data_IF_350629953116
#
_entry.id   IF_350629953116
#
_cell.length_a   1.000
_cell.length_b   1.000
_cell.length_c   1.000
_cell.angle_alpha   90.00
_cell.angle_beta   90.00
_cell.angle_gamma   90.00
#
_symmetry.space_group_name_H-M   'P 1'
#
loop_
_entity.id
_entity.type
_entity.pdbx_description
1 polymer ?
#
# COMPACT_ATOMS: atom_id res chain seq x y z
N UNK A 1 -38.70 56.37 8.02
CA UNK A 1 -37.29 57.01 8.78
C UNK A 1 -36.84 55.76 9.66
N UNK A 2 -36.65 54.98 8.86
CA UNK A 2 -35.71 53.69 9.74
C UNK A 2 -34.52 52.93 9.40
N UNK A 3 -33.41 53.50 9.04
CA UNK A 3 -32.07 52.65 8.40
C UNK A 3 -31.93 51.51 8.84
N UNK A 4 -32.35 50.49 8.34
CA UNK A 4 -31.72 49.07 9.02
C UNK A 4 -30.68 48.97 8.16
N UNK A 5 -29.34 49.10 8.89
CA UNK A 5 -27.97 48.45 8.46
C UNK A 5 -27.61 47.20 8.28
N UNK A 6 -27.17 46.79 7.08
CA UNK A 6 -26.55 45.16 6.93
C UNK A 6 -25.28 45.17 7.69
N UNK A 7 -24.73 44.73 8.66
CA UNK A 7 -23.45 44.61 8.85
C UNK A 7 -23.16 42.96 8.60
N UNK A 8 -21.84 43.09 7.32
CA UNK A 8 -21.39 42.04 6.80
C UNK A 8 -20.30 41.60 7.79
N UNK A 9 -20.25 40.35 8.73
CA UNK A 9 -19.27 39.99 9.24
C UNK A 9 -18.92 38.94 8.56
N UNK A 10 -17.39 39.21 7.68
CA UNK A 10 -16.41 38.66 7.47
C UNK A 10 -16.19 37.60 8.53
N UNK A 11 -15.86 36.71 8.46
CA UNK A 11 -15.58 36.03 9.31
C UNK A 11 -14.28 35.34 8.55
N UNK A 12 -13.34 35.99 8.54
CA UNK A 12 -12.24 35.25 7.82
C UNK A 12 -11.37 34.03 9.24
N UNK A 13 -11.96 33.01 8.96
CA UNK A 13 -11.67 31.47 9.31
C UNK A 13 -10.03 31.77 8.85
N UNK A 14 -9.12 32.35 8.93
CA UNK A 14 -7.83 31.85 8.90
C UNK A 14 -7.20 30.88 9.77
N UNK A 15 -7.45 29.22 9.21
CA UNK A 15 -6.96 28.36 9.63
C UNK A 15 -5.25 28.35 9.57
N UNK A 16 -4.71 29.62 10.16
CA UNK A 16 -3.27 29.12 10.46
C UNK A 16 -2.82 27.49 10.89
N UNK A 17 -2.52 26.98 9.69
CA UNK A 17 -2.12 25.46 10.26
C UNK A 17 -0.58 26.25 10.62
N UNK A 18 -0.31 25.81 11.76
CA UNK A 18 0.86 26.61 12.63
C UNK A 18 1.82 25.37 11.85
N UNK A 19 2.18 25.47 11.37
CA UNK A 19 3.77 24.34 10.69
C UNK A 19 4.45 25.02 11.90
N UNK A 20 5.02 23.48 12.31
CA UNK A 20 5.55 23.75 13.98
C UNK A 20 7.26 24.60 13.33
N UNK A 21 7.65 24.89 14.52
CA UNK A 21 8.98 25.77 14.55
C UNK A 21 9.78 24.25 14.00
N UNK A 22 10.45 24.72 12.93
CA UNK A 22 11.60 24.03 12.33
C UNK A 22 12.78 23.11 12.90
N UNK A 23 12.88 24.31 14.02
CA UNK A 23 13.67 24.08 14.86
C UNK A 23 13.60 23.59 16.10
N UNK A 24 12.14 23.14 16.50
CA UNK A 24 12.14 22.32 17.62
C UNK A 24 12.36 20.72 17.33
N UNK A 25 12.72 20.58 18.67
CA UNK A 25 12.92 18.87 18.89
C UNK A 25 11.87 18.21 18.89
N UNK A 26 12.26 16.79 18.09
CA UNK A 26 11.17 15.32 18.44
C UNK A 26 12.17 14.70 19.52
N UNK A 27 11.49 13.71 19.69
CA UNK A 27 12.13 11.97 20.33
C UNK A 27 11.98 11.27 19.11
N UNK A 28 13.25 10.88 18.97
CA UNK A 28 13.56 10.23 17.98
C UNK A 28 14.15 8.81 18.39
N UNK A 29 14.17 8.51 19.45
CA UNK A 29 15.18 7.12 20.01
C UNK A 29 13.79 6.23 19.86
N UNK A 30 14.05 4.66 19.42
CA UNK A 30 13.44 4.05 19.25
C UNK A 30 13.00 2.61 19.98
N UNK A 31 13.49 2.73 21.36
CA UNK A 31 13.64 2.13 22.29
C UNK A 31 14.16 0.63 21.96
N UNK A 32 15.25 0.45 20.89
CA UNK A 32 16.16 -0.20 20.06
C UNK A 32 17.15 -0.04 20.80
N UNK A 33 17.98 -0.23 21.14
CA UNK A 33 19.51 0.28 21.76
C UNK A 33 20.19 -0.11 20.78
N UNK A 34 20.10 -0.99 19.72
CA UNK A 34 21.30 -1.51 18.34
C UNK A 34 20.84 -0.54 17.49
N UNK A 35 19.49 -0.47 17.29
CA UNK A 35 18.70 0.90 15.98
C UNK A 35 19.82 1.98 16.91
N UNK A 36 19.25 2.49 17.70
CA UNK A 36 19.57 3.81 18.37
C UNK A 36 21.18 3.86 17.82
N UNK A 37 21.87 2.94 18.40
CA UNK A 37 23.51 3.07 18.13
C UNK A 37 23.75 3.16 16.65
N UNK A 38 22.90 2.78 15.90
CA UNK A 38 23.25 2.85 14.39
C UNK A 38 22.90 3.75 13.57
N UNK A 39 21.92 4.41 14.18
CA UNK A 39 21.39 5.72 13.57
C UNK A 39 22.35 6.96 14.39
N UNK A 40 23.17 6.94 15.36
CA UNK A 40 24.50 7.81 16.01
C UNK A 40 25.58 7.66 15.24
N UNK A 41 25.76 5.92 14.67
CA UNK A 41 26.74 6.38 13.80
C UNK A 41 26.91 6.98 12.46
N UNK A 42 25.32 6.68 11.96
CA UNK A 42 25.17 7.25 10.33
C UNK A 42 25.54 8.71 10.16
N UNK A 43 26.89 8.71 9.16
CA UNK A 43 26.68 10.73 8.85
C UNK A 43 25.81 10.86 8.33
N UNK A 44 25.56 12.29 8.18
CA UNK A 44 24.00 13.33 7.44
C UNK A 44 24.15 12.40 6.10
N UNK A 45 24.70 12.45 5.18
CA UNK A 45 24.89 11.94 3.87
C UNK A 45 24.08 10.43 3.50
N UNK A 46 24.20 9.79 4.66
CA UNK A 46 23.98 8.43 5.25
C UNK A 46 22.45 8.61 5.58
N UNK A 47 21.96 8.98 6.61
CA UNK A 47 20.73 9.51 6.83
C UNK A 47 19.54 10.12 6.01
N UNK A 48 20.32 10.33 5.09
CA UNK A 48 19.61 11.27 3.84
C UNK A 48 19.27 10.27 3.06
N UNK A 49 20.15 9.59 2.46
CA UNK A 49 19.97 8.25 1.64
C UNK A 49 19.40 7.50 1.88
N UNK A 50 18.96 7.22 2.89
CA UNK A 50 18.01 6.30 3.69
C UNK A 50 16.58 6.82 3.45
N UNK A 51 16.21 7.61 3.68
CA UNK A 51 14.84 8.58 4.04
C UNK A 51 14.51 9.05 2.34
N UNK A 52 15.06 8.32 1.27
CA UNK A 52 14.37 8.46 -0.28
C UNK A 52 14.75 7.24 -0.71
N UNK A 53 13.93 7.13 -1.95
CA UNK A 53 14.10 6.02 -2.87
C UNK A 53 15.18 6.60 -4.00
N UNK A 54 15.73 5.25 -4.61
CA UNK A 54 16.48 5.63 -5.68
C UNK A 54 16.32 4.65 -7.08
N UNK A 55 17.10 5.30 -8.36
CA UNK A 55 16.61 4.43 -8.94
C UNK A 55 17.63 2.78 -8.96
N UNK A 56 17.53 1.90 -9.09
CA UNK A 56 17.77 0.73 -8.85
C UNK A 56 18.74 0.03 -10.56
N UNK A 57 19.89 0.35 -9.90
CA UNK A 57 20.75 0.21 -11.31
C UNK A 57 21.12 -0.81 -11.95
N UNK A 58 20.69 -2.37 -10.96
CA UNK A 58 20.21 -3.14 -11.35
C UNK A 58 19.15 -3.72 -12.71
N UNK A 59 18.03 -2.26 -12.96
CA UNK A 59 17.46 -2.69 -13.89
C UNK A 59 16.63 -3.46 -14.30
N UNK A 60 16.38 -4.42 -14.15
CA UNK A 60 15.74 -5.93 -14.52
C UNK A 60 14.35 -6.27 -14.07
N UNK A 61 13.90 -5.66 -12.66
CA UNK A 61 12.40 -6.64 -11.98
C UNK A 61 11.52 -6.07 -12.41
N UNK A 62 11.00 -4.36 -12.60
CA UNK A 62 9.92 -3.68 -12.68
C UNK A 62 9.74 -3.85 -11.22
N UNK A 63 10.14 -3.94 -10.55
CA UNK A 63 9.78 -3.53 -9.19
C UNK A 63 9.85 -1.79 -9.16
N UNK A 64 8.46 -1.66 -8.12
CA UNK A 64 8.35 -0.13 -7.66
C UNK A 64 9.35 0.78 -7.30
N UNK A 65 9.71 0.58 -6.48
CA UNK A 65 10.95 1.00 -5.56
C UNK A 65 12.17 0.67 -5.11
N UNK A 66 12.91 1.12 -4.78
CA UNK A 66 14.46 0.63 -4.25
C UNK A 66 14.83 1.94 -3.59
N UNK A 67 15.73 1.46 -2.38
CA UNK A 67 16.35 2.46 -1.36
C UNK A 67 17.81 1.62 -1.37
N UNK A 68 18.67 2.50 -1.43
CA UNK A 68 20.16 2.07 -1.44
C UNK A 68 20.71 1.52 0.01
N UNK A 69 21.91 0.45 0.08
CA UNK A 69 22.47 -0.38 0.94
C UNK A 69 23.34 1.05 1.45
N UNK A 70 23.59 0.70 2.73
CA UNK A 70 25.19 1.32 3.55
C UNK A 70 25.53 0.20 4.50
N UNK A 71 26.46 -0.72 3.12
CA UNK A 71 26.74 -1.80 3.69
C UNK A 71 27.75 -1.29 5.12
N UNK A 72 28.62 -1.12 5.21
CA UNK A 72 29.60 -0.11 6.52
C UNK A 72 28.32 -0.22 7.66
N UNK A 73 27.43 0.06 7.30
CA UNK A 73 26.71 -0.44 8.80
C UNK A 73 25.80 -1.51 8.65
N UNK A 74 26.12 -2.45 7.68
CA UNK A 74 25.23 -3.69 7.45
C UNK A 74 23.87 -3.35 7.33
N UNK A 75 23.89 -2.23 6.29
CA UNK A 75 21.92 -2.08 6.18
C UNK A 75 21.81 -2.42 4.89
N UNK A 76 20.97 -3.36 4.19
CA UNK A 76 20.70 -3.68 2.64
C UNK A 76 20.02 -2.84 2.39
N UNK A 77 19.79 -3.29 1.06
CA UNK A 77 19.49 -2.39 0.01
C UNK A 77 17.97 -2.85 -0.05
N UNK A 78 16.38 -2.42 -0.06
CA UNK A 78 15.45 -2.83 0.13
C UNK A 78 14.86 -3.15 -1.38
N UNK A 79 13.79 -3.45 -1.64
CA UNK A 79 13.28 -3.36 -3.07
C UNK A 79 11.82 -3.34 -2.65
N UNK A 80 10.92 -2.51 -3.64
CA UNK A 80 9.47 -2.57 -3.44
C UNK A 80 8.85 -3.10 -4.15
N UNK A 81 7.35 -3.86 -4.22
CA UNK A 81 6.76 -4.21 -5.34
C UNK A 81 5.74 -3.60 -5.28
N UNK A 82 4.26 -3.27 -5.85
CA UNK A 82 3.12 -3.29 -6.45
C UNK A 82 2.53 -4.84 -6.12
N UNK A 83 1.25 -4.90 -5.17
CA UNK A 83 0.74 -6.40 -4.64
C UNK A 83 -1.02 -6.73 -4.43
N UNK A 84 -1.72 -5.29 -4.94
CA UNK A 84 -2.72 -5.93 -4.79
C UNK A 84 -3.72 -7.23 -5.77
N UNK A 85 -2.82 -7.48 -6.57
CA UNK A 85 -3.63 -8.61 -7.61
C UNK A 85 -2.27 -9.31 -7.95
N UNK A 86 -1.33 -9.63 -6.70
CA UNK A 86 0.16 -10.33 -7.33
C UNK A 86 0.96 -9.20 -7.29
N UNK A 87 2.05 -9.84 -6.92
CA UNK A 87 3.63 -8.93 -7.30
C UNK A 87 3.48 -8.62 -8.36
N UNK A 88 3.86 -7.59 -8.57
CA UNK A 88 4.14 -6.56 -10.04
C UNK A 88 5.85 -6.29 -10.49
N UNK A 89 5.97 -7.46 -11.12
CA UNK A 89 7.85 -7.51 -11.35
C UNK A 89 7.86 -8.29 -12.57
N UNK A 90 9.11 -8.06 -13.06
CA UNK A 90 9.15 -9.07 -14.53
C UNK A 90 9.66 -10.38 -13.88
N UNK A 91 8.66 -11.16 -13.68
CA UNK A 91 8.70 -12.70 -13.42
C UNK A 91 7.36 -13.15 -13.26
N UNK A 92 7.47 -14.73 -13.55
CA UNK A 92 6.14 -15.00 -13.76
C UNK A 92 5.67 -15.38 -11.93
N UNK A 93 4.34 -14.20 -11.72
CA UNK A 93 3.70 -14.24 -10.08
C UNK A 93 2.36 -15.01 -10.53
N UNK A 94 1.77 -15.38 -9.44
CA UNK A 94 0.12 -15.58 -9.37
C UNK A 94 -0.39 -14.23 -9.02
N UNK A 95 -1.09 -14.17 -10.03
CA UNK A 95 -2.33 -13.12 -10.23
C UNK A 95 -3.49 -13.52 -9.72
N UNK A 96 -3.56 -13.53 -8.09
CA UNK A 96 -4.89 -14.14 -7.96
C UNK A 96 -5.94 -13.41 -7.67
N UNK A 97 -7.53 -13.57 -7.73
CA UNK A 97 -8.34 -12.96 -7.56
C UNK A 97 -8.25 -11.54 -6.84
N UNK A 98 -8.87 -10.63 -7.16
CA UNK A 98 -8.50 -9.17 -6.57
C UNK A 98 -9.14 -9.04 -4.93
N UNK A 99 -9.01 -8.12 -4.46
CA UNK A 99 -9.38 -7.32 -2.99
C UNK A 99 -10.82 -7.42 -3.13
N UNK A 100 -11.53 -7.24 -4.16
CA UNK A 100 -12.73 -7.11 -4.73
C UNK A 100 -13.58 -8.47 -3.96
N UNK A 101 -12.48 -9.45 -4.56
CA UNK A 101 -13.15 -10.65 -4.53
C UNK A 101 -13.05 -11.32 -3.59
N UNK A 102 -12.03 -11.18 -2.90
CA UNK A 102 -11.92 -11.44 -1.31
C UNK A 102 -12.65 -11.00 -0.08
N UNK A 103 -13.27 -9.49 -0.96
CA UNK A 103 -14.29 -9.15 0.07
C UNK A 103 -15.61 -9.66 -0.05
N UNK A 104 -16.23 -10.04 -1.52
CA UNK A 104 -17.28 -10.40 -1.77
C UNK A 104 -17.46 -12.15 -0.86
N UNK A 105 -16.15 -12.45 -0.62
CA UNK A 105 -15.89 -14.13 0.28
C UNK A 105 -16.44 -13.77 1.86
N UNK A 106 -16.45 -12.74 2.29
CA UNK A 106 -16.78 -12.25 3.40
C UNK A 106 -15.51 -12.99 4.64
N UNK A 107 -14.84 -13.81 4.32
CA UNK A 107 -14.19 -14.78 4.75
C UNK A 107 -12.60 -13.92 5.76
N UNK A 108 -12.26 -13.75 6.63
CA UNK A 108 -10.78 -13.48 7.63
C UNK A 108 -10.10 -13.97 6.61
N UNK A 109 -10.39 -15.75 6.57
CA UNK A 109 -8.99 -16.53 6.13
C UNK A 109 -8.78 -16.18 4.72
N UNK A 110 -9.81 -15.98 3.77
CA UNK A 110 -9.76 -15.62 2.41
C UNK A 110 -8.73 -14.73 2.68
N UNK A 111 -9.03 -13.24 2.69
CA UNK A 111 -7.98 -12.32 3.20
C UNK A 111 -6.56 -13.12 3.56
N UNK A 112 -6.53 -13.55 4.63
CA UNK A 112 -5.04 -14.38 5.36
C UNK A 112 -4.32 -14.83 4.10
N UNK A 113 -4.85 -15.67 3.10
CA UNK A 113 -4.26 -16.37 2.37
C UNK A 113 -3.60 -15.73 1.23
N UNK A 114 -4.79 -14.94 0.80
CA UNK A 114 -4.82 -13.86 -0.42
C UNK A 114 -3.07 -13.23 -0.04
N UNK A 115 -2.85 -12.90 1.23
CA UNK A 115 -1.88 -12.18 1.96
C UNK A 115 -0.22 -13.16 1.90
N UNK A 116 -0.68 -14.53 2.37
CA UNK A 116 -0.08 -15.39 1.94
C UNK A 116 0.59 -15.65 0.75
N UNK A 117 -0.28 -15.35 -0.27
CA UNK A 117 0.19 -15.49 -1.67
C UNK A 117 1.12 -14.25 -1.78
N UNK A 118 0.97 -13.04 -1.71
CA UNK A 118 1.77 -11.75 -1.72
C UNK A 118 3.05 -12.01 -1.44
N UNK A 119 3.25 -11.98 0.11
CA UNK A 119 4.25 -11.74 0.89
C UNK A 119 5.02 -13.13 0.36
N UNK A 120 4.57 -14.13 0.39
CA UNK A 120 5.36 -15.81 -0.48
C UNK A 120 6.28 -14.98 -1.29
N UNK A 121 5.71 -14.74 -2.44
CA UNK A 121 6.24 -14.71 -3.46
C UNK A 121 7.24 -13.67 -3.94
N UNK A 122 6.77 -12.37 -2.80
CA UNK A 122 7.75 -10.93 -2.47
C UNK A 122 8.68 -11.44 -1.99
N UNK A 123 9.06 -12.54 -0.80
CA UNK A 123 9.89 -12.84 -0.11
C UNK A 123 11.06 -13.51 -1.11
N UNK A 124 10.26 -14.38 -2.40
CA UNK A 124 11.16 -15.24 -2.77
C UNK A 124 11.90 -14.57 -4.18
N UNK A 125 11.28 -13.41 -4.13
CA UNK A 125 11.72 -12.16 -5.56
C UNK A 125 12.69 -11.84 -5.03
N UNK A 126 12.68 -11.41 -3.34
CA UNK A 126 13.56 -10.36 -2.56
C UNK A 126 13.24 -9.36 -3.09
N UNK A 127 11.58 -8.96 -2.84
CA UNK A 127 11.01 -7.48 -2.76
C UNK A 127 10.44 -7.28 -0.92
N UNK A 128 11.01 -6.44 -0.20
CA UNK A 128 11.37 -6.63 1.03
C UNK A 128 10.00 -5.73 1.78
N UNK A 129 9.29 -4.97 0.41
CA UNK A 129 8.17 -4.17 0.72
C UNK A 129 6.89 -5.02 -0.22
N UNK A 130 5.77 -5.63 -0.07
CA UNK A 130 4.62 -5.21 -0.93
C UNK A 130 4.09 -4.33 -0.35
N UNK A 131 3.37 -3.63 -1.42
CA UNK A 131 2.76 -2.18 -1.53
C UNK A 131 1.12 -2.81 -1.95
N UNK A 132 0.61 -3.29 -0.36
CA UNK A 132 -0.37 -4.30 -0.28
C UNK A 132 -0.51 -4.62 1.21
N UNK A 133 -1.94 -4.27 2.11
CA UNK A 133 -3.46 -3.89 1.30
C UNK A 133 -3.61 -2.70 0.91
N UNK A 134 -4.61 -2.36 -0.45
CA UNK A 134 -5.24 -0.84 0.07
C UNK A 134 -6.73 -1.37 0.11
N UNK A 135 -6.44 -0.27 1.68
CA UNK A 135 -7.61 -0.17 2.54
C UNK A 135 -8.51 1.07 1.68
N UNK A 136 -8.18 1.82 1.05
CA UNK A 136 -9.14 3.11 1.29
C UNK A 136 -10.80 2.49 0.56
N UNK A 137 -11.87 4.12 0.60
CA UNK A 137 -12.98 3.55 0.67
C UNK A 137 -13.24 3.84 -0.57
N UNK A 138 -13.94 2.50 -1.47
CA UNK A 138 -14.65 2.13 -2.59
C UNK A 138 -16.01 3.89 -2.63
N UNK A 139 -15.77 4.93 -2.72
CA UNK A 139 -16.49 5.98 -2.63
C UNK A 139 -17.52 6.12 -3.97
N UNK A 140 -16.20 6.07 -4.72
CA UNK A 140 -17.18 6.24 -6.08
C UNK A 140 -17.82 5.20 -6.97
N UNK A 141 -18.60 4.80 -7.43
CA UNK A 141 -18.84 3.72 -8.39
C UNK A 141 -18.07 3.85 -9.68
N UNK A 142 -17.47 4.12 -9.96
CA UNK A 142 -16.92 5.03 -11.59
C UNK A 142 -14.95 4.92 -10.99
N UNK A 143 -14.57 4.75 -10.01
CA UNK A 143 -13.44 4.41 -9.78
C UNK A 143 -12.41 3.75 -10.60
N UNK A 144 -11.83 3.89 -11.35
CA UNK A 144 -10.78 2.98 -12.12
C UNK A 144 -10.31 1.84 -11.92
N UNK A 145 -9.99 2.27 -10.15
CA UNK A 145 -9.19 1.49 -9.63
C UNK A 145 -9.85 0.59 -8.33
N UNK A 146 -11.24 0.38 -8.17
CA UNK A 146 -11.67 -0.23 -7.65
C UNK A 146 -11.65 -1.71 -7.15
N UNK A 147 -10.72 -2.10 -7.80
CA UNK A 147 -10.58 -3.68 -7.63
C UNK A 147 -9.54 -3.72 -6.76
N UNK A 148 -8.41 -2.73 -6.34
CA UNK A 148 -7.32 -3.16 -5.53
C UNK A 148 -8.21 -2.92 -4.25
N UNK A 149 -9.67 -2.01 -3.79
CA UNK A 149 -9.47 -2.20 -2.12
C UNK A 149 -10.91 -3.02 -2.23
N UNK A 150 -10.66 -3.34 -0.88
CA UNK A 150 -12.09 -4.55 -0.85
C UNK A 150 -13.67 -3.72 -0.80
N UNK A 151 -13.88 -2.55 -0.21
CA UNK A 151 -15.32 -2.70 -0.03
C UNK A 151 -15.79 -1.16 0.15
N UNK A 152 -16.77 -0.36 0.06
CA UNK A 152 -17.39 0.51 0.62
C UNK A 152 -17.30 0.98 2.28
N UNK A 153 -17.03 -0.45 2.70
CA UNK A 153 -17.45 -0.53 4.38
C UNK A 153 -16.39 0.00 5.02
N UNK A 154 -15.83 0.53 5.69
CA UNK A 154 -14.90 1.08 6.37
C UNK A 154 -14.31 -0.35 7.38
N UNK A 155 -15.41 -0.66 7.96
CA UNK A 155 -15.51 -2.21 8.93
C UNK A 155 -14.78 -3.46 8.71
N UNK A 156 -15.54 -3.22 7.01
CA UNK A 156 -14.99 -4.58 5.84
C UNK A 156 -13.78 -3.91 5.68
N UNK A 157 -13.36 -3.13 5.06
CA UNK A 157 -12.16 -3.01 4.99
C UNK A 157 -10.85 -3.27 5.92
N UNK A 158 -10.96 -2.68 7.29
CA UNK A 158 -10.09 -2.98 8.23
C UNK A 158 -10.19 -4.65 8.50
N UNK A 159 -11.34 -5.37 9.05
CA UNK A 159 -11.11 -6.48 9.06
C UNK A 159 -10.55 -7.42 8.21
N UNK A 160 -10.89 -6.98 6.68
CA UNK A 160 -10.15 -7.89 6.08
C UNK A 160 -8.45 -7.65 5.77
N UNK A 161 -8.19 -6.65 5.70
CA UNK A 161 -7.17 -5.63 5.76
C UNK A 161 -6.39 -6.23 6.89
N UNK A 162 -6.31 -6.03 8.08
CA UNK A 162 -5.59 -6.74 9.38
C UNK A 162 -5.32 -8.39 8.78
N UNK A 163 -5.76 -8.62 8.06
CA UNK A 163 -5.77 -10.57 7.50
C UNK A 163 -4.79 -10.67 6.54
N UNK A 164 -4.78 -9.80 5.52
CA UNK A 164 -3.97 -9.58 4.61
C UNK A 164 -2.71 -9.32 4.96
N UNK A 165 -2.68 -8.35 5.62
CA UNK A 165 -1.13 -7.82 6.51
C UNK A 165 -0.57 -8.96 7.20
N UNK A 166 -1.30 -9.49 7.91
CA UNK A 166 -0.90 -10.85 8.87
C UNK A 166 -0.03 -11.68 7.99
N UNK A 167 -1.19 -12.32 6.95
CA UNK A 167 -0.74 -13.52 6.00
C UNK A 167 0.59 -13.10 5.15
N UNK A 168 0.68 -11.85 4.35
CA UNK A 168 2.15 -11.27 3.88
C UNK A 168 3.18 -11.49 4.69
N UNK A 169 2.57 -10.50 5.96
CA UNK A 169 4.15 -10.52 6.80
C UNK A 169 4.36 -11.78 7.45
N UNK A 170 3.73 -12.95 7.75
CA UNK A 170 4.25 -13.87 7.99
C UNK A 170 4.95 -14.65 7.33
N UNK A 171 5.00 -14.40 5.96
CA UNK A 171 6.03 -14.79 4.91
C UNK A 171 7.31 -14.14 5.05
N UNK A 172 7.59 -12.99 6.01
CA UNK A 172 8.76 -12.09 5.66
C UNK A 172 8.98 -10.86 5.19
N UNK A 173 7.99 -10.72 4.17
CA UNK A 173 7.94 -9.16 3.59
C UNK A 173 6.69 -8.23 4.41
N UNK A 174 7.38 -7.20 4.33
CA UNK A 174 6.91 -5.56 5.16
C UNK A 174 5.74 -5.46 4.18
N UNK A 175 4.04 -5.63 5.23
CA UNK A 175 3.35 -4.93 3.96
C UNK A 175 3.17 -3.76 4.41
N UNK A 176 2.42 -2.99 3.20
CA UNK A 176 1.87 -1.61 3.56
C UNK A 176 0.54 -1.30 3.25
N UNK A 177 -0.12 -0.56 3.96
CA UNK A 177 -1.15 0.21 4.10
C UNK A 177 -1.58 0.91 3.36
N UNK A 178 -2.49 1.18 2.03
CA UNK A 178 -2.77 2.01 1.65
C UNK A 178 -3.63 2.32 0.64
N UNK A 179 -4.02 3.49 -0.13
CA UNK A 179 -3.71 4.49 0.23
C UNK A 179 -4.52 4.88 1.52
N UNK A 180 -3.28 6.11 2.38
CA UNK A 180 -4.19 6.78 3.47
C UNK A 180 -4.03 8.35 2.98
N UNK A 181 -5.37 8.58 2.75
CA UNK A 181 -6.14 9.72 2.54
C UNK A 181 -7.10 9.89 1.59
N UNK A 182 -8.42 10.95 1.61
CA UNK A 182 -9.40 10.57 0.73
C UNK A 182 -9.09 10.75 -0.83
N UNK A 183 -9.01 9.45 -1.34
CA UNK A 183 -8.32 9.94 -3.38
C UNK A 183 -10.20 9.17 -3.56
N UNK A 184 -10.50 9.75 -4.70
CA UNK A 184 -11.72 9.01 -5.21
C UNK A 184 -11.50 8.64 -7.03
N UNK A 185 -10.03 8.75 -7.17
CA UNK A 185 -9.74 8.62 -8.53
C UNK A 185 -8.66 7.68 -9.48
N UNK A 186 -8.13 7.00 -7.90
CA UNK A 186 -6.93 6.53 -8.21
C UNK A 186 -5.33 7.46 -8.72
N UNK A 187 -4.42 6.74 -8.53
CA UNK A 187 -3.50 7.46 -8.92
C UNK A 187 -2.82 8.68 -10.37
N UNK A 188 -4.01 8.06 -10.75
CA UNK A 188 -3.56 8.48 -12.64
C UNK A 188 -4.84 9.67 -12.57
N UNK A 189 -5.27 10.48 -11.62
CA UNK A 189 -6.31 11.62 -12.26
C UNK A 189 -5.59 13.26 -11.17
N UNK A 190 -4.49 13.09 -10.66
CA UNK A 190 -3.79 14.08 -10.15
C UNK A 190 -4.34 14.74 -8.89
N UNK A 191 -3.51 15.78 -8.04
CA UNK A 191 -3.90 16.35 -6.68
C UNK A 191 -5.40 16.67 -6.86
N UNK A 192 -6.28 16.22 -7.02
CA UNK A 192 -7.62 16.64 -6.58
C UNK A 192 -7.66 17.03 -4.76
N UNK A 193 -8.07 18.19 -4.80
CA UNK A 193 -8.10 18.65 -3.03
C UNK A 193 -9.83 17.87 -2.84
N UNK A 194 -9.36 16.95 -1.93
CA UNK A 194 -10.77 16.11 -1.02
C UNK A 194 -11.03 17.44 -0.07
N UNK A 195 -12.13 17.95 0.17
CA UNK A 195 -12.24 19.01 1.17
C UNK A 195 -13.55 18.01 2.45
N UNK A 196 -13.00 17.56 3.03
CA UNK A 196 -13.74 16.38 3.80
C UNK A 196 -13.58 17.22 5.59
N UNK A 197 -14.57 17.04 6.30
CA UNK A 197 -14.31 17.22 7.49
C UNK A 197 -13.48 16.33 8.41
N UNK A 198 -12.75 16.72 10.17
CA UNK A 198 -12.17 15.85 10.14
C UNK A 198 -12.84 14.25 11.06
N UNK A 199 -14.21 14.36 11.35
CA UNK A 199 -14.88 13.09 11.56
C UNK A 199 -15.35 12.41 10.73
N UNK A 200 -15.50 12.28 9.31
CA UNK A 200 -15.78 11.62 8.34
C UNK A 200 -14.06 10.69 7.93
N UNK A 201 -12.90 11.69 7.95
CA UNK A 201 -11.40 11.43 8.28
C UNK A 201 -11.01 10.22 8.93
N UNK A 202 -11.47 10.17 10.39
CA UNK A 202 -11.75 9.41 11.25
C UNK A 202 -12.40 8.25 11.24
N UNK A 203 -13.81 8.55 11.10
CA UNK A 203 -14.34 7.03 10.98
C UNK A 203 -14.69 6.37 9.30
N UNK A 204 -14.07 6.87 8.23
CA UNK A 204 -14.00 6.56 7.12
C UNK A 204 -13.10 5.91 6.53
N UNK A 205 -11.96 6.77 6.13
CA UNK A 205 -10.87 6.91 5.40
C UNK A 205 -9.40 6.64 6.20
N UNK A 206 -9.48 7.21 7.82
CA UNK A 206 -8.48 6.41 8.34
C UNK A 206 -8.60 5.58 9.48
N UNK A 207 -10.19 5.26 9.50
CA UNK A 207 -9.95 3.42 10.88
C UNK A 207 -9.73 2.43 10.18
N UNK A 208 -9.69 2.45 8.74
CA UNK A 208 -9.30 1.13 8.36
C UNK A 208 -7.43 0.85 8.07
N UNK A 209 -6.64 1.82 7.71
CA UNK A 209 -5.31 2.16 7.55
C UNK A 209 -4.67 2.15 8.91
N UNK A 210 -5.53 3.02 10.10
CA UNK A 210 -4.85 3.19 11.64
C UNK A 210 -5.30 1.35 11.99
N UNK A 211 -6.33 0.98 12.01
CA UNK A 211 -6.09 -0.89 12.31
C UNK A 211 -5.65 -1.38 11.92
N UNK A 212 -4.97 -1.42 10.75
CA UNK A 212 -3.90 -2.47 9.64
C UNK A 212 -2.40 -1.65 10.41
N UNK A 213 -2.56 -0.81 10.97
CA UNK A 213 -0.76 -0.58 11.89
C UNK A 213 -1.37 -1.08 13.32
N UNK A 214 -2.45 -0.65 14.05
CA UNK A 214 -2.82 -1.27 15.62
C UNK A 214 -2.64 -2.79 15.78
N UNK A 215 -3.64 -3.29 15.29
CA UNK A 215 -3.79 -4.93 15.13
C UNK A 215 -3.28 -5.73 13.88
N UNK A 216 -3.27 -5.03 13.20
CA UNK A 216 -2.46 -5.79 12.14
C UNK A 216 -0.85 -6.05 12.05
N UNK A 217 -0.33 -4.73 12.70
CA UNK A 217 1.46 -4.64 13.01
C UNK A 217 1.87 -4.43 11.41
N UNK A 218 0.97 -3.62 10.31
CA UNK A 218 1.62 -3.55 9.41
C UNK A 218 2.72 -2.59 9.45
N UNK A 219 4.01 -2.99 8.53
CA UNK A 219 4.82 -2.58 9.00
C UNK A 219 5.56 -1.10 8.49
N UNK A 220 4.50 -0.99 6.82
CA UNK A 220 4.54 0.39 6.49
C UNK A 220 3.33 1.06 6.07
N UNK A 221 3.11 1.80 5.47
CA UNK A 221 2.24 3.04 5.59
C UNK A 221 1.81 3.58 4.13
N UNK A 222 0.99 3.88 3.00
CA UNK A 222 1.50 5.35 2.16
C UNK A 222 0.65 6.07 2.27
N UNK A 223 1.06 7.46 2.31
CA UNK A 223 -0.10 8.27 1.90
C UNK A 223 -0.31 8.86 0.87
N UNK A 224 -1.51 9.42 0.40
CA UNK A 224 -1.75 9.25 -1.16
C UNK A 224 -1.70 10.39 -1.56
N UNK A 225 -1.65 10.05 -3.12
CA UNK A 225 -1.66 11.82 -4.09
C UNK A 225 -2.56 12.91 -3.72
N UNK A 226 -3.70 12.50 -2.94
CA UNK A 226 -4.51 13.39 -3.03
C UNK A 226 -4.34 14.60 -1.94
N UNK A 227 -4.75 15.95 -1.73
CA UNK A 227 -4.85 17.00 -1.23
C UNK A 227 -6.12 17.07 -0.12
N UNK A 228 -5.98 17.34 1.22
CA UNK A 228 -6.86 17.63 2.13
C UNK A 228 -7.20 18.55 2.37
N UNK A 229 -8.10 18.82 2.47
CA UNK A 229 -8.67 20.78 2.55
C UNK A 229 -7.62 21.47 2.40
N UNK A 230 -7.05 21.69 1.08
CA UNK A 230 -6.03 21.85 0.56
C UNK A 230 -4.29 22.05 0.79
N UNK A 231 -3.71 20.97 1.70
CA UNK A 231 -2.75 20.87 1.75
C UNK A 231 -2.56 19.24 1.38
N UNK A 232 -1.30 18.69 0.34
CA UNK A 232 -1.08 17.75 0.21
C UNK A 232 -1.16 16.32 1.34
N UNK A 233 -1.74 15.19 1.37
CA UNK A 233 -1.83 13.79 2.48
C UNK A 233 -0.70 13.96 2.99
N UNK A 234 0.49 13.72 2.20
CA UNK A 234 2.05 13.22 2.49
C UNK A 234 2.74 14.28 3.37
N UNK A 235 1.56 15.76 3.80
CA UNK A 235 2.34 16.15 4.86
C UNK A 235 1.23 16.98 5.60
N UNK A 236 -0.15 16.24 5.97
CA UNK A 236 -1.14 16.78 6.46
C UNK A 236 -1.02 16.63 7.89
N UNK A 237 -0.84 17.20 8.03
CA UNK A 237 -0.30 16.67 9.99
C UNK A 237 -1.10 15.73 11.10
N UNK A 238 -2.60 16.38 10.66
CA UNK A 238 -4.03 15.70 11.75
C UNK A 238 -3.73 14.16 11.18
N UNK A 239 -3.46 13.35 10.01
CA UNK A 239 -3.16 12.20 9.59
C UNK A 239 -2.47 11.56 10.39
N UNK A 240 -1.43 12.06 10.81
CA UNK A 240 0.10 11.93 11.35
C UNK A 240 -0.34 11.44 13.06
N UNK A 241 -0.38 12.73 13.27
CA UNK A 241 -1.18 12.62 13.93
C UNK A 241 -2.19 11.14 15.38
N UNK A 242 -2.80 11.13 14.11
CA UNK A 242 -3.66 10.27 14.20
C UNK A 242 -3.13 8.84 13.91
N UNK A 243 -2.18 8.55 13.25
CA UNK A 243 -1.76 7.45 12.57
C UNK A 243 -0.89 6.97 13.88
N UNK A 244 0.39 7.89 14.24
CA UNK A 244 1.57 8.03 15.31
C UNK A 244 0.70 8.11 16.73
N UNK A 245 0.03 8.68 17.00
CA UNK A 245 -0.74 9.15 18.32
C UNK A 245 -1.81 8.36 18.84
N UNK A 246 -2.83 8.46 18.16
CA UNK A 246 -4.01 7.37 18.82
C UNK A 246 -3.98 6.06 17.95
N UNK A 247 -3.10 5.53 16.80
CA UNK A 247 -3.10 4.58 16.82
C UNK A 247 -1.70 3.74 17.17
N UNK A 248 -0.96 4.93 17.73
CA UNK A 248 0.51 4.12 18.84
C UNK A 248 1.35 3.54 17.23
N UNK A 249 1.37 4.12 16.29
CA UNK A 249 2.40 3.01 15.02
C UNK A 249 3.90 4.12 15.16
N UNK A 250 4.15 3.02 14.93
CA UNK A 250 6.24 3.09 14.32
C UNK A 250 6.22 2.83 12.75
N UNK A 251 5.24 2.89 12.16
CA UNK A 251 5.35 2.01 10.97
C UNK A 251 6.23 2.96 9.94
N UNK A 252 6.81 2.61 9.16
CA UNK A 252 7.30 3.11 7.88
C UNK A 252 6.41 4.16 7.25
N UNK A 253 6.69 5.73 7.66
CA UNK A 253 5.35 6.42 6.69
C UNK A 253 5.82 6.70 5.09
N UNK A 254 5.52 6.48 4.08
CA UNK A 254 6.68 6.64 2.80
C UNK A 254 5.47 7.29 1.67
N UNK A 255 5.64 8.52 0.64
CA UNK A 255 4.87 8.91 -0.35
C UNK A 255 4.47 7.74 -1.13
N UNK A 256 3.60 7.79 -1.87
CA UNK A 256 3.18 7.56 -2.84
C UNK A 256 3.95 8.07 -3.82
N UNK A 257 3.94 7.43 -5.26
CA UNK A 257 5.10 7.96 -6.29
C UNK A 257 5.16 9.41 -6.82
N UNK A 258 5.77 10.16 -6.21
CA UNK A 258 5.67 11.64 -6.66
C UNK A 258 4.66 12.46 -5.64
N UNK A 259 4.17 11.70 -4.62
CA UNK A 259 3.17 12.55 -3.97
C UNK A 259 3.72 13.27 -2.70
N UNK A 260 5.18 13.41 -2.57
CA UNK A 260 6.09 14.46 -1.96
C UNK A 260 6.08 15.74 -2.26
N UNK A 261 5.57 16.61 -1.71
CA UNK A 261 5.44 18.28 -1.92
C UNK A 261 6.22 19.10 -1.73
N UNK A 262 7.44 18.85 -0.25
CA UNK A 262 7.99 19.46 0.47
C UNK A 262 9.12 18.67 1.09
N UNK A 263 10.50 19.19 1.68
CA UNK A 263 11.25 19.00 2.06
C UNK A 263 11.10 19.12 3.81
N UNK A 264 10.81 19.89 4.14
CA UNK A 264 10.38 20.34 5.82
C UNK A 264 9.35 20.03 6.28
N UNK A 265 8.45 20.31 5.90
CA UNK A 265 6.99 20.17 6.08
C UNK A 265 6.40 18.38 6.00
N UNK A 266 6.76 18.23 5.38
CA UNK A 266 6.20 16.56 4.87
C UNK A 266 7.49 15.47 6.04
N UNK A 267 8.47 16.10 6.48
CA UNK A 267 9.16 15.48 7.31
C UNK A 267 8.86 15.87 9.10
N UNK A 268 8.45 17.11 8.98
CA UNK A 268 7.86 17.55 10.63
C UNK A 268 7.03 16.99 10.46
N UNK A 269 6.12 16.89 9.54
CA UNK A 269 4.84 16.22 9.91
C UNK A 269 4.27 14.85 10.19
N UNK A 270 5.29 14.67 9.66
CA UNK A 270 5.20 12.66 9.85
C UNK A 270 5.93 11.86 9.18
N UNK A 271 6.24 12.04 7.79
CA UNK A 271 6.90 10.91 6.60
C UNK A 271 8.12 10.52 7.21
N UNK A 272 8.56 9.41 6.47
CA UNK A 272 9.62 9.14 6.82
C UNK A 272 10.60 8.54 5.58
N UNK A 273 9.96 8.47 4.63
CA UNK A 273 10.15 7.78 3.17
C UNK A 273 9.77 8.22 1.92
N UNK A 274 10.47 9.17 1.27
CA UNK A 274 9.99 9.70 -0.43
C UNK A 274 10.29 8.61 -1.33
N UNK A 275 9.51 8.76 -1.85
CA UNK A 275 9.07 7.39 -3.24
C UNK A 275 8.74 8.03 -4.30
N UNK A 276 9.76 8.35 -5.80
CA UNK A 276 10.68 7.14 -5.97
C UNK A 276 11.89 7.19 -5.81
N UNK A 277 12.72 8.54 -5.23
CA UNK A 277 13.50 9.41 -5.51
C UNK A 277 14.29 10.00 -4.63
N UNK A 278 14.74 11.11 -4.29
CA UNK A 278 14.98 12.45 -3.46
C UNK A 278 14.56 13.22 -4.11
N UNK A 279 13.43 13.76 -5.14
CA UNK A 279 13.39 15.01 -5.33
C UNK A 279 12.91 16.16 -4.65
N UNK A 280 12.91 15.57 -3.24
CA UNK A 280 12.47 16.56 -1.66
C UNK A 280 13.33 16.24 -0.69
N UNK A 281 13.64 15.65 -0.60
CA UNK A 281 14.55 14.91 0.54
C UNK A 281 16.16 14.69 0.32
N UNK A 282 16.46 14.70 -0.97
CA UNK A 282 17.93 15.01 -0.85
C UNK A 282 18.31 16.76 -0.47
N UNK A 283 17.75 17.66 -0.96
CA UNK A 283 17.79 19.11 0.28
C UNK A 283 18.17 19.00 2.01
N UNK A 284 17.53 17.63 2.05
CA UNK A 284 17.40 17.69 4.15
C UNK A 284 18.60 17.73 4.50
N UNK A 285 19.84 17.22 3.84
CA UNK A 285 21.21 17.34 3.71
C UNK A 285 21.54 18.87 4.59
N UNK A 286 21.51 19.93 3.55
CA UNK A 286 21.42 21.85 3.40
C UNK A 286 20.52 22.38 4.19
N UNK A 287 18.94 21.74 4.52
CA UNK A 287 18.04 22.10 5.28
C UNK A 287 18.99 22.11 7.06
N UNK A 288 19.43 20.74 7.13
CA UNK A 288 19.70 20.64 8.41
C UNK A 288 21.43 20.81 8.93
N UNK A 289 21.87 20.63 8.05
CA UNK A 289 23.75 20.87 8.36
C UNK A 289 24.41 22.02 7.69
N UNK A 290 23.83 22.57 6.72
CA UNK A 290 24.11 23.56 6.17
C UNK A 290 23.59 24.95 6.63
N UNK A 291 22.12 25.28 6.58
CA UNK A 291 21.21 26.05 6.61
C UNK A 291 20.94 26.33 8.28
N UNK A 292 20.98 25.05 8.72
CA UNK A 292 20.47 24.67 10.31
C UNK A 292 18.99 25.68 10.73
N UNK A 293 18.21 25.27 9.50
CA UNK A 293 17.06 25.65 9.70
C UNK A 293 16.00 24.60 9.98
N UNK A 294 16.41 23.47 10.31
CA UNK A 294 15.74 21.69 10.42
C UNK A 294 16.19 21.10 11.34
N UNK A 295 15.83 20.50 12.45
CA UNK A 295 16.79 19.90 13.39
C UNK A 295 16.80 18.68 13.30
N UNK A 296 17.84 18.26 13.56
CA UNK A 296 18.35 16.73 12.51
C UNK A 296 17.94 15.53 13.60
N UNK A 297 16.61 16.08 14.65
CA UNK A 297 16.04 14.83 15.71
C UNK A 297 14.72 14.17 14.54
N UNK A 298 13.92 15.52 13.22
CA UNK A 298 13.01 14.97 12.44
C UNK A 298 14.02 13.64 11.37
N UNK A 299 15.31 13.93 11.06
CA UNK A 299 15.50 13.01 9.87
C UNK A 299 16.11 11.34 11.05
N UNK A 300 16.59 11.76 12.11
CA UNK A 300 16.78 10.65 13.26
C UNK A 300 15.55 9.72 13.82
N UNK A 301 14.26 10.84 13.49
CA UNK A 301 13.28 9.67 13.79
C UNK A 301 12.71 8.69 12.53
N UNK A 302 12.95 9.44 11.60
CA UNK A 302 12.45 9.11 10.01
C UNK A 302 13.65 7.84 10.05
N UNK A 303 14.74 7.93 10.07
CA UNK A 303 15.79 6.97 9.91
C UNK A 303 15.71 5.61 11.07
N UNK A 304 15.10 5.94 12.22
CA UNK A 304 14.75 5.61 13.37
C UNK A 304 13.63 4.29 13.26
N UNK A 305 12.82 4.87 12.33
CA UNK A 305 11.30 3.75 11.94
C UNK A 305 11.85 2.78 11.14
N UNK A 306 12.49 3.75 10.41
CA UNK A 306 12.99 2.88 8.84
C UNK A 306 13.74 1.55 9.43
N UNK A 307 14.78 1.28 9.70
CA UNK A 307 15.65 0.60 10.56
C UNK A 307 15.09 0.14 11.48
N UNK A 308 14.23 0.03 12.54
CA UNK A 308 13.45 -0.42 13.32
C UNK A 308 12.51 -1.77 12.59
N UNK A 309 11.72 -1.40 11.71
CA UNK A 309 11.22 -2.18 10.66
C UNK A 309 12.27 -3.26 9.88
N UNK A 310 13.57 -2.59 9.44
CA UNK A 310 14.26 -3.89 9.14
C UNK A 310 15.26 -4.06 10.06
N UNK A 311 14.71 -3.96 11.17
CA UNK A 311 15.51 -5.06 12.46
C UNK A 311 14.18 -6.07 12.41
N UNK A 312 12.88 -5.47 13.13
CA UNK A 312 12.36 -6.29 12.74
C UNK A 312 11.79 -7.37 12.02
N UNK A 313 12.28 -6.97 11.21
CA UNK A 313 12.02 -8.19 10.11
C UNK A 313 13.47 -9.30 9.20
N UNK A 314 14.68 -9.10 10.60
CA UNK A 314 15.28 -9.76 10.44
C UNK A 314 16.57 -8.85 9.10
N UNK A 315 16.20 -7.78 8.60
CA UNK A 315 17.24 -7.71 7.09
C UNK A 315 18.32 -6.98 8.17
N UNK A 316 19.04 -6.31 8.63
CA UNK A 316 19.73 -5.42 9.31
C UNK A 316 21.12 -6.84 9.34
N UNK A 317 22.18 -6.69 8.47
CA UNK A 317 23.38 -7.58 8.73
C UNK A 317 22.84 -8.33 7.55
N UNK A 318 22.00 -8.52 6.89
CA UNK A 318 22.11 -9.25 5.89
C UNK A 318 22.28 -9.23 4.25
N UNK A 319 23.33 -9.64 3.79
CA UNK A 319 23.46 -9.40 2.50
C UNK A 319 21.57 -9.79 1.41
N UNK A 320 21.20 -9.52 0.81
CA UNK A 320 20.26 -9.10 -0.57
C UNK A 320 20.55 -10.21 -1.01
N UNK A 321 19.76 -11.40 -0.37
CA UNK A 321 19.67 -12.95 -1.53
C UNK A 321 19.05 -12.40 -3.22
N UNK A 322 19.73 -13.09 -4.03
CA UNK A 322 18.72 -12.87 -5.45
C UNK A 322 17.70 -13.74 -5.76
N UNK A 323 16.97 -13.33 -6.44
CA UNK A 323 15.67 -13.46 -6.69
C UNK A 323 15.66 -15.16 -7.04
N UNK A 324 14.80 -16.01 -6.49
CA UNK A 324 14.23 -17.67 -6.63
C UNK A 324 13.16 -17.75 -7.65
N UNK A 325 13.57 -18.32 -8.62
CA UNK A 325 12.15 -18.92 -9.43
C UNK A 325 10.83 -19.57 -8.61
N UNK A 326 9.86 -19.38 -8.80
CA UNK A 326 9.04 -19.98 -8.33
C UNK A 326 8.75 -21.98 -8.52
N UNK A 327 8.97 -22.07 -7.00
CA UNK A 327 8.65 -23.96 -7.19
C UNK A 327 7.40 -24.22 -7.79
N UNK A 328 7.53 -25.42 -8.31
CA UNK A 328 5.81 -25.99 -8.81
C UNK A 328 4.83 -26.30 -7.69
N UNK A 329 5.40 -26.32 -6.55
CA UNK A 329 4.41 -26.68 -5.21
C UNK A 329 3.83 -25.39 -4.56
N UNK A 330 4.75 -24.27 -4.47
CA UNK A 330 4.27 -23.32 -4.74
C UNK A 330 3.07 -22.12 -5.45
N UNK A 331 3.55 -22.68 -6.81
CA UNK A 331 2.56 -22.63 -8.00
C UNK A 331 1.37 -23.07 -7.83
N UNK A 332 0.92 -24.41 -7.56
CA UNK A 332 -0.07 -24.86 -7.42
C UNK A 332 -0.59 -25.13 -5.75
N UNK A 333 0.19 -24.70 -4.75
CA UNK A 333 -1.04 -24.34 -3.78
C UNK A 333 -1.23 -22.44 -3.84
N UNK A 334 -0.44 -21.92 -4.32
CA UNK A 334 -1.32 -20.60 -4.84
C UNK A 334 -2.35 -20.53 -5.73
N UNK A 335 -2.52 -21.24 -7.03
CA UNK A 335 -3.61 -22.02 -7.73
C UNK A 335 -4.68 -22.41 -7.10
N UNK A 336 -4.26 -22.98 -5.91
CA UNK A 336 -5.62 -24.13 -5.08
C UNK A 336 -5.98 -22.58 -4.38
N UNK A 337 -5.49 -21.50 -3.66
CA UNK A 337 -5.62 -20.68 -3.08
C UNK A 337 -6.96 -19.49 -3.92
N UNK A 338 -5.87 -19.24 -5.18
CA UNK A 338 -6.77 -18.40 -5.84
C UNK A 338 -7.82 -19.04 -6.25
N UNK A 339 -8.01 -19.87 -6.50
CA UNK A 339 -9.27 -21.29 -6.98
C UNK A 339 -10.20 -20.83 -6.07
N UNK A 340 -10.12 -21.16 -4.73
CA UNK A 340 -10.89 -21.17 -3.54
C UNK A 340 -11.64 -19.89 -3.23
N UNK A 341 -11.36 -18.58 -3.18
CA UNK A 341 -11.24 -17.64 -3.35
C UNK A 341 -11.90 -16.94 -4.47
N UNK A 342 -11.70 -17.57 -5.67
CA UNK A 342 -12.42 -17.25 -6.52
C UNK A 342 -14.02 -17.53 -7.06
N UNK A 343 -14.41 -19.21 -6.61
CA UNK A 343 -15.19 -19.65 -6.72
C UNK A 343 -16.30 -19.33 -5.17
N UNK A 344 -15.49 -18.57 -4.00
CA UNK A 344 -16.39 -18.26 -3.36
C UNK A 344 -17.10 -16.72 -3.04
N UNK A 345 -16.62 -15.97 -4.36
CA UNK A 345 -16.64 -14.76 -4.08
C UNK A 345 -17.57 -14.37 -5.22
N UNK A 346 -17.94 -15.73 -5.82
CA UNK A 346 -18.98 -15.41 -6.46
C UNK A 346 -20.23 -15.12 -5.90
N UNK A 347 -21.23 -13.84 -6.64
CA UNK A 347 -22.62 -13.63 -5.87
C UNK A 347 -23.62 -13.85 -6.68
N UNK A 348 -24.56 -14.54 -6.25
CA UNK A 348 -25.60 -15.01 -7.07
C UNK A 348 -27.06 -13.74 -7.13
N UNK A 349 -26.86 -13.08 -7.86
CA UNK A 349 -28.20 -11.87 -7.92
C UNK A 349 -28.82 -12.39 -8.62
N UNK A 350 -29.35 -13.08 -8.92
CA UNK A 350 -30.79 -13.93 -9.36
C UNK A 350 -30.89 -15.23 -9.83
N UNK A 351 -31.48 -15.76 -9.40
CA UNK A 351 -31.62 -17.59 -10.01
C UNK A 351 -33.38 -17.52 -10.45
N UNK A 352 -33.60 -17.79 -11.49
CA UNK A 352 -35.33 -18.05 -11.83
C UNK A 352 -35.11 -19.10 -12.16
N UNK A 353 -36.34 -19.94 -11.82
CA UNK A 353 -36.53 -20.90 -12.60
C UNK A 353 -35.69 -22.45 -11.99
N UNK A 354 -34.55 -22.21 -10.58
CA UNK A 354 -33.78 -23.09 -10.62
C UNK A 354 -32.62 -23.30 -12.02
N UNK A 355 -32.37 -22.22 -12.55
CA UNK A 355 -31.75 -22.15 -14.28
C UNK A 355 -30.08 -22.85 -13.48
N UNK A 356 -29.82 -22.38 -12.33
CA UNK A 356 -28.32 -22.78 -11.81
C UNK A 356 -28.97 -23.94 -10.82
N UNK A 357 -27.99 -24.76 -10.39
CA UNK A 357 -26.55 -24.80 -11.18
C UNK A 357 -27.18 -25.62 -12.32
N UNK A 358 -26.01 -25.51 -13.64
CA UNK A 358 -26.01 -26.02 -15.00
C UNK A 358 -26.08 -27.61 -14.34
N UNK A 359 -26.96 -28.29 -15.42
CA UNK A 359 -27.11 -29.73 -15.35
C UNK A 359 -26.59 -30.46 -16.23
N UNK A 360 -25.61 -31.42 -16.29
CA UNK A 360 -25.06 -32.00 -17.38
C UNK A 360 -25.60 -32.41 -18.31
N UNK A 361 -24.96 -32.48 -19.70
CA UNK A 361 -26.27 -32.93 -20.85
C UNK A 361 -27.24 -31.59 -21.42
N UNK A 362 -27.05 -30.31 -20.71
CA UNK A 362 -27.37 -29.16 -21.44
C UNK A 362 -26.60 -28.41 -22.50
N UNK A 363 -27.47 -28.35 -23.17
CA UNK A 363 -26.54 -27.40 -24.30
C UNK A 363 -26.50 -26.07 -24.54
N UNK A 364 -25.09 -25.59 -24.39
CA UNK A 364 -25.00 -24.60 -24.37
C UNK A 364 -23.88 -23.00 -25.10
N UNK A 365 -24.83 -21.98 -25.40
CA UNK A 365 -24.06 -21.29 -25.79
C UNK A 365 -23.19 -20.08 -24.88
N UNK A 366 -22.39 -20.22 -24.98
CA UNK A 366 -20.91 -19.11 -24.95
C UNK A 366 -20.92 -17.91 -25.51
N UNK A 367 -21.45 -16.60 -25.17
CA UNK A 367 -21.83 -15.55 -25.71
C UNK A 367 -20.66 -14.33 -25.29
N UNK A 368 -19.63 -13.83 -25.80
CA UNK A 368 -19.14 -12.68 -25.75
C UNK A 368 -17.52 -13.00 -25.43
N UNK A 369 -16.74 -11.54 -25.52
CA UNK A 369 -15.11 -12.10 -25.50
C UNK A 369 -14.63 -12.78 -24.60
N UNK A 370 -15.24 -12.16 -23.27
CA UNK A 370 -14.74 -13.19 -22.10
C UNK A 370 -15.04 -14.17 -21.75
N UNK A 371 -15.87 -14.87 -22.48
CA UNK A 371 -15.88 -16.67 -22.45
C UNK A 371 -14.79 -17.18 -23.34
N UNK A 372 -14.26 -16.26 -24.25
CA UNK A 372 -13.01 -17.30 -25.10
C UNK A 372 -11.64 -16.92 -24.66
N UNK A 373 -11.43 -15.52 -24.00
CA UNK A 373 -10.19 -14.57 -23.64
C UNK A 373 -10.74 -14.74 -22.71
N UNK A 374 -9.14 -15.55 -21.79
CA UNK A 374 -9.05 -15.26 -20.32
C UNK A 374 -8.92 -13.60 -20.17
N UNK A 375 -9.82 -13.29 -18.71
CA UNK A 375 -10.00 -11.79 -18.22
C UNK A 375 -9.28 -12.16 -16.51
N UNK A 376 -8.25 -11.24 -16.88
CA UNK A 376 -7.96 -11.32 -15.20
C UNK A 376 -8.65 -9.91 -14.53
N UNK A 377 -9.43 -9.40 -14.72
CA UNK A 377 -10.47 -8.03 -14.45
C UNK A 377 -10.06 -7.34 -13.71
N UNK A 378 -8.36 -6.79 -14.27
CA UNK A 378 -7.80 -5.58 -14.09
C UNK A 378 -7.06 -4.95 -15.10
N UNK A 379 -6.84 -3.20 -14.75
CA UNK A 379 -6.39 -2.66 -15.62
C UNK A 379 -4.58 -3.69 -15.46
N UNK A 380 -4.20 -2.69 -17.15
CA UNK A 380 -2.29 -3.52 -17.13
C UNK A 380 -1.46 -2.98 -16.29
N UNK A 381 -1.81 -1.82 -14.85
CA UNK A 381 -1.21 -1.48 -14.40
C UNK A 381 -1.06 -2.14 -13.06
N UNK A 382 -0.23 -2.37 -12.28
CA UNK A 382 0.00 -2.91 -10.60
C UNK A 382 -0.49 -4.11 -10.84
N UNK A 383 -0.43 -4.89 -11.19
CA UNK A 383 -0.92 -6.89 -11.07
C UNK A 383 0.56 -7.67 -11.75
N UNK A 384 0.36 -8.80 -10.83
CA UNK A 384 1.11 -9.53 -11.30
C UNK A 384 0.38 -9.55 -13.37
N UNK A 385 1.75 -10.33 -14.35
CA UNK A 385 2.06 -11.18 -15.22
C UNK A 385 0.77 -12.19 -15.65
N UNK A 386 0.86 -13.16 -14.12
CA UNK A 386 0.38 -14.62 -14.29
C UNK A 386 1.28 -15.40 -15.03
N UNK A 387 0.77 -16.65 -14.60
CA UNK A 387 1.52 -18.03 -15.14
C UNK A 387 0.79 -18.23 -16.65
N UNK A 388 1.16 -18.50 -17.71
CA UNK A 388 0.61 -18.44 -19.16
C UNK A 388 -0.14 -19.86 -19.09
N UNK A 389 0.79 -20.81 -18.62
CA UNK A 389 0.36 -22.41 -18.16
C UNK A 389 -1.15 -22.55 -17.44
N UNK A 390 -1.32 -21.42 -16.43
CA UNK A 390 -2.80 -21.82 -15.09
C UNK A 390 -3.46 -20.51 -16.54
N UNK A 391 -3.35 -19.88 -17.39
CA UNK A 391 -4.73 -18.76 -18.19
C UNK A 391 -5.30 -19.52 -18.85
N UNK A 392 -6.69 -20.42 -17.60
CA UNK A 392 -7.94 -20.73 -18.45
C UNK A 392 -9.19 -20.48 -18.91
N UNK A 393 -9.35 -19.92 -19.76
CA UNK A 393 -10.66 -19.29 -20.03
C UNK A 393 -12.08 -20.15 -19.83
N UNK A 394 -13.40 -19.07 -19.30
CA UNK A 394 -14.78 -19.68 -19.27
C UNK A 394 -14.92 -20.93 -20.10
N UNK A 395 -14.63 -20.61 -21.14
CA UNK A 395 -15.39 -21.96 -22.61
C UNK A 395 -14.06 -22.63 -22.42
N UNK A 396 -13.23 -23.01 -21.83
CA UNK A 396 -12.51 -23.77 -21.55
C UNK A 396 -12.40 -24.69 -20.20
N UNK A 397 -12.78 -23.92 -19.42
CA UNK A 397 -13.34 -24.46 -18.14
C UNK A 397 -14.72 -25.21 -17.82
N UNK A 398 -15.31 -24.65 -18.77
CA UNK A 398 -16.65 -24.70 -19.05
C UNK A 398 -16.50 -26.72 -19.92
N UNK A 399 -16.03 -26.68 -20.84
CA UNK A 399 -15.98 -27.73 -22.01
C UNK A 399 -15.24 -28.71 -21.15
N UNK A 400 -14.36 -28.59 -19.96
CA UNK A 400 -13.47 -30.03 -19.25
C UNK A 400 -14.72 -30.11 -18.26
N UNK A 401 -15.21 -29.24 -17.19
CA UNK A 401 -16.16 -29.41 -16.61
C UNK A 401 -17.61 -30.04 -16.60
N UNK A 402 -17.62 -29.99 -18.00
CA UNK A 402 -19.08 -30.63 -18.53
C UNK A 402 -19.20 -31.82 -19.58
N UNK A 403 -17.59 -31.85 -19.93
CA UNK A 403 -17.51 -33.30 -20.84
C UNK A 403 -18.17 -32.50 -22.25
N UNK A 404 -17.87 -31.46 -22.49
CA UNK A 404 -18.23 -31.16 -23.69
C UNK A 404 -16.85 -31.14 -24.63
N UNK A 405 -17.42 -32.05 -26.04
CA UNK A 405 -16.14 -32.20 -26.81
C UNK A 405 -15.84 -31.38 -27.35
N UNK A 406 -14.79 -30.68 -28.22
CA UNK A 406 -14.00 -30.17 -29.07
C UNK A 406 -14.21 -29.57 -30.09
#
# INVERSE_FOLDING_TARGET
MVSVTWGIALALCTQLVRAGDPLATVSWKTGNDKVDAIVEALTGEEKVSLVHGAVDSDGDQQQAGYSVPITSQGIPAIRLTDGEAGINIVQNATGPPTQLNVAATWSLNAAYQHGVITGKESKLFNMAVALSPRVNILRDPVEGNFWQSYSEDPFLNARLGIQGVKGLQDQGSMANAKQIGPSSTGASAGDTNSVVDLQTLQELYWVAPGTLLQEGNAATLMCSYAQINGIPACQYEPLFNTMRDDYNSSAIVMSDWGATHSTAESLIAGMDLEMPTGSYYDALYDYIYVSQNLSESYLNRAVGHILAKYDQFGLLGTTTEGSSPLSQDVIDDHAKISYDIAVKSGILLKNTNNTLPIKSGSSIAVIGPNGVQYTHGTNFAERAYGIPERQVSTLEALKSRLEIPD
#
